data_IF_215346484677
#
_entry.id   IF_215346484677
#
_cell.length_a   1.000
_cell.length_b   1.000
_cell.length_c   1.000
_cell.angle_alpha   90.00
_cell.angle_beta   90.00
_cell.angle_gamma   90.00
#
_symmetry.space_group_name_H-M   'P 1'
#
loop_
_entity.id
_entity.type
_entity.pdbx_description
1 polymer ?
#
# COMPACT_ATOMS: atom_id res chain seq x y z
N UNK A 1 -27.05 -6.69 -19.57
CA UNK A 1 -25.79 -6.52 -18.61
C UNK A 1 -26.14 -5.69 -17.33
N UNK A 2 -25.77 -6.09 -16.07
CA UNK A 2 -26.27 -5.56 -15.19
C UNK A 2 -24.46 -5.00 -14.63
N UNK A 3 -24.84 -3.98 -14.65
CA UNK A 3 -23.76 -2.50 -14.20
C UNK A 3 -24.75 -1.35 -13.42
N UNK A 4 -24.13 -0.64 -12.38
CA UNK A 4 -24.34 0.28 -11.02
C UNK A 4 -24.99 1.67 -11.87
N UNK A 5 -24.39 1.82 -13.43
CA UNK A 5 -24.26 3.46 -13.78
C UNK A 5 -25.36 3.57 -14.88
N UNK A 6 -26.57 3.93 -15.35
CA UNK A 6 -27.82 3.81 -16.22
C UNK A 6 -27.29 4.74 -17.48
N UNK A 7 -27.77 4.50 -18.56
CA UNK A 7 -27.93 5.50 -19.58
C UNK A 7 -28.29 6.67 -19.20
N UNK A 8 -27.53 7.67 -18.88
CA UNK A 8 -27.99 8.94 -18.48
C UNK A 8 -27.10 9.21 -16.83
N UNK A 9 -26.02 8.43 -17.10
CA UNK A 9 -25.67 8.98 -15.55
C UNK A 9 -26.34 8.39 -13.77
N UNK A 10 -27.46 8.12 -14.48
CA UNK A 10 -27.80 7.46 -12.99
C UNK A 10 -27.46 6.54 -12.11
N UNK A 11 -26.88 7.01 -10.45
CA UNK A 11 -26.32 5.80 -9.91
C UNK A 11 -27.43 5.23 -9.62
N UNK A 12 -27.24 3.75 -9.89
CA UNK A 12 -28.20 2.32 -8.97
C UNK A 12 -27.63 1.81 -7.71
N UNK A 13 -28.44 1.04 -6.68
CA UNK A 13 -27.81 -0.33 -6.28
C UNK A 13 -29.05 -0.86 -5.49
N UNK A 14 -29.09 -1.91 -5.24
CA UNK A 14 -29.62 -3.13 -4.40
C UNK A 14 -29.74 -2.56 -2.75
N UNK A 15 -30.65 -2.47 -1.96
CA UNK A 15 -30.92 -2.54 -0.65
C UNK A 15 -31.62 -4.17 -0.42
N UNK A 16 -30.59 -5.07 0.71
CA UNK A 16 -30.68 -5.99 1.35
C UNK A 16 -31.29 -5.82 2.56
N UNK A 17 -32.48 -6.42 3.44
CA UNK A 17 -32.73 -6.02 4.71
C UNK A 17 -33.19 -7.63 5.52
N UNK A 18 -32.03 -8.34 5.46
CA UNK A 18 -32.25 -9.85 5.79
C UNK A 18 -32.55 -10.66 7.23
N UNK A 19 -33.57 -10.98 7.31
CA UNK A 19 -33.84 -11.90 8.62
C UNK A 19 -33.95 -12.97 8.01
N UNK A 20 -33.72 -13.89 9.33
CA UNK A 20 -33.01 -15.58 9.79
C UNK A 20 -33.27 -15.80 10.71
N UNK A 21 -33.42 -17.44 10.80
CA UNK A 21 -33.26 -18.14 12.21
C UNK A 21 -32.41 -18.72 12.31
N UNK A 22 -31.56 -18.54 13.15
CA UNK A 22 -30.14 -20.06 13.76
C UNK A 22 -30.50 -20.79 14.43
N UNK A 23 -30.33 -22.37 14.30
CA UNK A 23 -30.32 -23.25 15.31
C UNK A 23 -29.51 -22.88 16.43
N UNK A 24 -30.05 -22.62 17.34
CA UNK A 24 -28.01 -22.84 18.69
C UNK A 24 -28.11 -24.34 18.50
N UNK A 25 -27.11 -25.01 17.89
CA UNK A 25 -26.44 -25.75 18.11
C UNK A 25 -25.24 -26.52 19.09
N UNK A 26 -25.48 -25.65 20.58
CA UNK A 26 -24.10 -25.61 21.15
C UNK A 26 -24.46 -26.62 22.64
N UNK A 27 -23.47 -27.64 22.68
CA UNK A 27 -23.39 -28.22 23.85
C UNK A 27 -23.35 -28.23 25.47
N UNK A 28 -22.12 -27.47 24.90
CA UNK A 28 -21.46 -26.77 26.15
C UNK A 28 -21.09 -24.84 26.34
N UNK A 29 -20.93 -25.01 27.52
CA UNK A 29 -20.65 -23.38 27.58
C UNK A 29 -19.66 -23.25 28.41
N UNK A 30 -19.18 -22.34 27.79
CA UNK A 30 -18.34 -22.19 29.08
C UNK A 30 -17.58 -20.80 29.42
N UNK A 31 -18.05 -20.02 30.24
CA UNK A 31 -17.86 -18.80 30.75
C UNK A 31 -16.85 -18.42 31.33
N UNK A 32 -16.15 -17.41 30.76
CA UNK A 32 -14.74 -17.06 31.25
C UNK A 32 -14.68 -14.96 31.40
N UNK A 33 -13.68 -14.49 32.40
CA UNK A 33 -13.80 -13.16 32.35
C UNK A 33 -12.92 -12.71 31.40
N UNK A 34 -13.63 -11.73 31.14
CA UNK A 34 -12.40 -11.24 29.80
C UNK A 34 -11.96 -10.16 30.41
N UNK A 35 -12.29 -9.67 31.68
CA UNK A 35 -11.25 -8.20 32.19
C UNK A 35 -12.64 -7.53 33.07
N UNK A 36 -11.98 -6.39 33.68
CA UNK A 36 -13.18 -5.20 34.01
C UNK A 36 -12.73 -4.48 33.43
N UNK A 37 -13.83 -3.48 34.14
CA UNK A 37 -14.55 -2.06 33.53
C UNK A 37 -13.94 -1.15 34.41
N UNK A 38 -14.50 0.57 34.06
CA UNK A 38 -13.45 1.56 34.20
C UNK A 38 -13.79 1.91 36.24
N UNK A 39 -14.83 0.78 36.22
CA UNK A 39 -15.01 0.81 37.79
C UNK A 39 -15.08 -0.43 38.39
N UNK A 40 -13.54 -1.25 38.05
CA UNK A 40 -13.10 -2.47 38.44
C UNK A 40 -13.99 -3.74 38.67
N UNK A 41 -15.12 -3.75 37.83
CA UNK A 41 -16.35 -4.52 37.84
C UNK A 41 -15.89 -5.79 36.90
N UNK A 42 -16.01 -6.94 36.80
CA UNK A 42 -15.24 -7.89 36.22
C UNK A 42 -17.08 -7.94 35.02
N UNK A 43 -16.41 -7.95 33.82
CA UNK A 43 -16.99 -8.34 32.77
C UNK A 43 -16.76 -9.84 32.02
N UNK A 44 -17.58 -10.66 31.55
CA UNK A 44 -17.22 -11.88 30.97
C UNK A 44 -17.90 -11.79 29.91
N UNK A 45 -18.04 -13.22 29.18
CA UNK A 45 -18.26 -12.88 27.67
C UNK A 45 -19.40 -14.24 27.71
N UNK A 46 -20.41 -14.04 28.97
CA UNK A 46 -21.74 -14.54 29.09
C UNK A 46 -22.91 -14.16 28.03
N UNK A 47 -22.89 -12.97 27.58
CA UNK A 47 -23.62 -12.23 26.07
C UNK A 47 -23.79 -12.91 25.08
N UNK A 48 -22.32 -13.84 24.52
CA UNK A 48 -22.03 -14.72 23.70
C UNK A 48 -22.39 -15.91 23.65
N UNK A 49 -22.90 -16.30 24.71
CA UNK A 49 -24.15 -17.81 25.08
C UNK A 49 -25.54 -17.59 24.98
N UNK A 50 -26.22 -17.07 23.94
CA UNK A 50 -28.08 -17.16 24.13
C UNK A 50 -28.27 -18.61 24.27
N UNK A 51 -29.48 -19.02 25.50
CA UNK A 51 -29.59 -20.13 25.99
C UNK A 51 -30.19 -20.64 24.69
N UNK A 52 -31.16 -19.83 23.73
CA UNK A 52 -32.01 -20.65 22.74
C UNK A 52 -31.71 -20.48 21.40
N UNK A 53 -32.24 -20.88 20.14
CA UNK A 53 -32.06 -20.65 18.81
C UNK A 53 -32.35 -18.81 18.96
N UNK A 54 -31.80 -18.23 17.59
CA UNK A 54 -31.72 -16.79 17.41
C UNK A 54 -32.64 -16.86 16.43
N UNK A 55 -33.79 -15.89 16.35
CA UNK A 55 -34.35 -15.12 15.58
C UNK A 55 -33.88 -13.87 15.60
N UNK A 56 -33.21 -13.48 13.91
CA UNK A 56 -32.44 -12.12 14.15
C UNK A 56 -33.51 -11.64 12.87
N UNK A 57 -34.57 -10.76 13.36
CA UNK A 57 -35.80 -10.15 12.40
C UNK A 57 -35.45 -9.01 11.37
N UNK A 58 -34.41 -8.33 12.11
CA UNK A 58 -33.94 -7.33 11.32
C UNK A 58 -32.41 -7.16 11.33
N UNK A 59 -31.71 -7.78 10.42
CA UNK A 59 -30.55 -7.59 10.25
C UNK A 59 -29.98 -6.91 9.21
N UNK A 60 -28.73 -6.18 10.02
CA UNK A 60 -28.11 -4.86 9.37
C UNK A 60 -28.44 -4.96 8.24
N UNK A 61 -28.56 -3.57 7.16
CA UNK A 61 -29.19 -3.85 5.95
C UNK A 61 -27.61 -3.55 5.12
N UNK A 62 -27.99 -4.11 3.72
CA UNK A 62 -27.04 -4.12 2.56
C UNK A 62 -26.99 -3.15 1.71
N UNK A 63 -26.04 -2.40 1.31
CA UNK A 63 -26.08 -2.30 0.07
C UNK A 63 -25.29 -3.11 -0.95
N UNK A 64 -26.45 -3.56 -2.15
CA UNK A 64 -25.76 -4.37 -3.23
C UNK A 64 -25.40 -3.19 -4.11
N UNK A 65 -23.94 -3.28 -4.98
CA UNK A 65 -23.67 -2.22 -5.85
C UNK A 65 -23.44 -3.17 -6.57
N UNK A 66 -23.33 -2.96 -8.23
CA UNK A 66 -22.68 -3.56 -9.11
C UNK A 66 -21.65 -3.25 -9.55
N UNK A 67 -20.85 -3.40 -10.34
CA UNK A 67 -19.71 -3.26 -11.05
C UNK A 67 -19.99 -2.43 -12.03
N UNK A 68 -19.37 -0.84 -12.54
CA UNK A 68 -19.60 -0.71 -13.56
C UNK A 68 -19.08 -1.52 -14.59
N UNK A 69 -18.30 -2.24 -14.47
CA UNK A 69 -17.39 -2.90 -15.52
C UNK A 69 -18.44 -4.58 -15.19
N UNK A 70 -19.31 -5.00 -15.86
CA UNK A 70 -20.34 -6.23 -15.55
C UNK A 70 -19.47 -8.04 -15.18
N UNK A 71 -18.19 -7.52 -15.67
CA UNK A 71 -16.85 -8.94 -15.83
C UNK A 71 -16.78 -8.61 -14.21
N UNK A 72 -16.46 -7.81 -13.51
CA UNK A 72 -15.62 -7.41 -12.07
C UNK A 72 -16.92 -7.66 -10.88
N UNK A 73 -18.38 -8.38 -11.39
CA UNK A 73 -19.21 -8.71 -10.13
C UNK A 73 -19.64 -7.80 -9.44
N UNK A 74 -20.19 -7.56 -8.18
CA UNK A 74 -20.88 -7.01 -7.36
C UNK A 74 -20.23 -6.90 -5.91
N UNK A 75 -19.97 -5.81 -5.60
CA UNK A 75 -19.71 -5.13 -3.60
C UNK A 75 -20.78 -5.30 -3.22
N UNK A 76 -20.74 -5.72 -1.73
CA UNK A 76 -21.72 -5.57 -0.80
C UNK A 76 -21.30 -4.94 0.56
N UNK A 77 -21.82 -3.85 0.99
CA UNK A 77 -21.29 -3.02 2.12
C UNK A 77 -22.44 -2.89 3.16
N UNK A 78 -22.12 -2.94 4.30
CA UNK A 78 -22.62 -2.64 5.28
C UNK A 78 -23.29 -1.49 5.54
N UNK A 79 -24.82 -1.47 5.06
CA UNK A 79 -25.68 0.07 5.45
C UNK A 79 -25.07 0.88 6.17
N UNK A 80 -24.73 0.70 7.86
CA UNK A 80 -24.12 0.99 8.78
C UNK A 80 -22.51 1.89 9.02
N UNK A 81 -22.24 0.72 8.00
CA UNK A 81 -20.89 0.78 7.67
C UNK A 81 -21.21 2.57 6.69
N UNK A 82 -21.58 1.76 5.92
CA UNK A 82 -21.59 2.86 4.86
C UNK A 82 -22.35 4.12 5.09
N UNK A 83 -23.55 4.31 5.63
CA UNK A 83 -24.30 5.59 6.23
C UNK A 83 -23.03 6.76 7.07
N UNK A 84 -21.99 5.41 7.85
CA UNK A 84 -21.23 6.22 8.82
C UNK A 84 -19.74 7.39 8.07
N UNK A 85 -19.76 6.18 7.14
CA UNK A 85 -18.56 6.74 6.30
C UNK A 85 -19.24 7.76 5.00
N UNK A 86 -20.42 8.26 4.86
CA UNK A 86 -20.74 8.56 3.91
C UNK A 86 -20.81 9.95 4.74
N UNK A 87 -21.32 9.71 5.97
CA UNK A 87 -21.41 11.22 6.92
C UNK A 87 -19.72 12.09 7.01
N UNK A 88 -18.61 11.12 7.13
CA UNK A 88 -17.53 11.57 7.49
C UNK A 88 -16.33 10.67 6.65
N UNK A 89 -16.13 11.10 5.16
CA UNK A 89 -15.73 10.31 4.35
C UNK A 89 -14.06 10.10 4.69
N UNK A 90 -13.56 11.18 5.43
CA UNK A 90 -11.92 11.13 5.56
C UNK A 90 -11.49 9.65 6.51
N UNK A 91 -12.75 9.24 7.17
CA UNK A 91 -12.26 8.14 7.89
C UNK A 91 -11.92 6.47 6.78
N UNK A 92 -12.09 6.68 5.46
CA UNK A 92 -11.81 6.01 4.52
C UNK A 92 -9.77 5.88 3.86
N UNK A 93 -9.56 7.28 4.28
CA UNK A 93 -8.38 7.58 4.15
C UNK A 93 -7.50 6.75 5.17
N UNK A 94 -6.24 6.31 4.75
CA UNK A 94 -5.15 5.89 5.25
C UNK A 94 -4.95 7.12 6.08
N UNK A 95 -4.86 7.07 7.30
CA UNK A 95 -3.96 7.81 8.32
C UNK A 95 -2.55 8.27 7.85
N UNK A 96 -2.77 9.21 7.87
CA UNK A 96 -1.08 9.63 7.62
C UNK A 96 0.31 9.22 8.48
N UNK A 97 1.29 8.72 8.23
CA UNK A 97 1.93 8.12 8.99
C UNK A 97 2.30 9.34 10.36
N UNK A 98 2.83 9.21 11.47
CA UNK A 98 2.94 10.23 12.41
C UNK A 98 4.75 10.42 11.85
N UNK A 99 4.76 11.40 12.12
CA UNK A 99 6.27 12.17 11.43
C UNK A 99 7.13 11.63 12.67
N UNK A 100 8.23 10.86 11.99
CA UNK A 100 9.68 10.18 12.35
C UNK A 100 10.63 10.44 11.75
N UNK A 101 11.54 10.91 12.01
CA UNK A 101 12.99 11.66 11.94
C UNK A 101 14.09 11.15 12.85
N UNK A 102 14.74 10.65 12.63
CA UNK A 102 15.84 10.16 13.29
C UNK A 102 16.98 10.73 12.74
N UNK A 103 17.48 11.22 12.15
CA UNK A 103 18.31 12.78 11.79
C UNK A 103 18.43 14.04 12.53
N UNK A 104 16.83 14.23 12.91
CA UNK A 104 16.55 15.29 13.29
C UNK A 104 16.69 15.26 15.08
N UNK A 105 16.20 14.02 15.69
CA UNK A 105 16.79 13.37 16.86
C UNK A 105 18.04 13.62 17.51
N UNK A 106 18.73 13.11 16.71
CA UNK A 106 20.26 12.93 16.42
C UNK A 106 20.70 14.38 16.40
N UNK A 107 20.16 14.86 15.67
CA UNK A 107 21.04 16.70 15.87
C UNK A 107 20.46 17.14 16.95
N UNK A 108 19.41 17.05 17.52
CA UNK A 108 18.84 17.89 18.78
C UNK A 108 19.82 17.00 19.99
N UNK A 109 19.92 15.83 20.08
CA UNK A 109 20.77 15.24 21.04
C UNK A 109 22.58 15.34 20.60
N UNK A 110 22.74 16.20 19.69
CA UNK A 110 24.17 16.58 19.26
C UNK A 110 24.89 14.83 19.05
N UNK A 111 24.34 14.14 18.28
CA UNK A 111 24.86 13.03 17.72
C UNK A 111 25.30 13.57 16.47
N UNK A 112 25.80 12.24 15.81
CA UNK A 112 26.18 12.50 14.54
C UNK A 112 25.49 11.74 13.63
N UNK A 113 24.86 11.96 12.69
CA UNK A 113 23.91 11.45 11.77
C UNK A 113 24.45 10.69 10.73
N UNK A 114 25.19 10.41 10.93
CA UNK A 114 26.30 8.88 10.20
C UNK A 114 26.25 7.97 11.01
N UNK A 115 25.46 8.12 11.79
CA UNK A 115 25.47 6.74 12.68
C UNK A 115 24.17 5.92 12.19
N UNK A 116 23.43 6.37 11.97
CA UNK A 116 22.29 5.85 10.95
C UNK A 116 22.99 4.63 10.43
N UNK A 117 23.66 4.77 9.22
CA UNK A 117 24.16 3.74 8.43
C UNK A 117 25.02 2.70 9.03
N UNK A 118 25.25 3.10 10.59
CA UNK A 118 25.89 1.75 11.22
C UNK A 118 24.68 0.86 12.30
N UNK A 119 23.74 1.49 12.28
CA UNK A 119 22.58 1.16 13.06
C UNK A 119 22.44 -0.57 13.01
N UNK A 120 21.86 -1.11 13.38
CA UNK A 120 21.98 -2.44 13.12
C UNK A 120 20.41 -2.55 12.22
N UNK A 121 20.58 -3.92 11.15
CA UNK A 121 19.78 -3.99 9.78
C UNK A 121 18.45 -4.09 10.30
N UNK A 122 17.95 -4.32 11.30
CA UNK A 122 16.40 -4.22 11.57
C UNK A 122 15.55 -3.09 11.58
N UNK A 123 16.99 -2.29 12.21
CA UNK A 123 16.39 -0.65 12.46
C UNK A 123 16.70 -0.17 11.27
N UNK A 124 17.68 -0.25 10.27
CA UNK A 124 18.08 -0.09 8.76
C UNK A 124 16.41 0.24 7.88
N UNK A 125 15.79 -1.06 8.33
CA UNK A 125 14.72 -1.13 7.31
C UNK A 125 13.83 -1.02 8.15
N UNK A 126 13.16 -1.05 9.52
CA UNK A 126 12.41 -0.10 10.05
C UNK A 126 12.28 1.24 9.56
N UNK A 127 13.56 2.02 9.76
CA UNK A 127 13.58 3.50 9.34
C UNK A 127 13.24 3.60 7.74
N UNK A 128 14.03 2.67 6.67
CA UNK A 128 13.50 2.73 5.62
C UNK A 128 12.37 3.11 5.27
N UNK A 129 11.32 1.95 5.99
CA UNK A 129 9.94 1.65 5.70
C UNK A 129 9.26 3.04 6.65
N UNK A 130 9.52 3.43 7.41
CA UNK A 130 8.41 4.52 8.63
C UNK A 130 9.38 6.15 8.60
N UNK A 131 10.25 5.79 8.40
CA UNK A 131 11.21 7.46 8.10
C UNK A 131 10.09 8.21 7.64
N UNK A 132 9.85 9.63 8.05
CA UNK A 132 9.15 10.86 6.78
C UNK A 132 10.23 11.87 6.66
N UNK A 133 11.63 11.31 7.08
CA UNK A 133 12.71 12.57 6.80
C UNK A 133 13.05 11.63 5.47
N UNK A 134 13.37 12.48 4.42
CA UNK A 134 14.25 12.55 2.95
C UNK A 134 15.88 12.41 3.59
N UNK A 135 16.60 13.29 5.26
CA UNK A 135 17.66 13.21 5.28
C UNK A 135 18.12 11.47 5.48
N UNK A 136 17.15 11.03 6.31
CA UNK A 136 17.17 9.62 6.72
C UNK A 136 17.31 9.00 5.56
N UNK A 137 16.18 8.89 4.44
CA UNK A 137 15.81 8.29 3.46
C UNK A 137 16.90 8.27 2.42
N UNK A 138 17.45 9.70 2.57
CA UNK A 138 19.10 9.53 1.55
C UNK A 138 19.98 8.76 1.76
N UNK A 139 20.13 8.97 3.14
CA UNK A 139 21.69 7.92 3.68
C UNK A 139 21.07 6.62 3.76
N UNK A 140 20.54 6.50 3.79
CA UNK A 140 19.96 4.60 3.17
C UNK A 140 19.79 4.12 1.97
N UNK A 141 19.30 5.02 1.38
CA UNK A 141 19.30 4.64 -0.30
C UNK A 141 20.68 4.81 -0.73
N UNK A 142 22.01 5.74 0.04
CA UNK A 142 23.58 5.34 -0.33
C UNK A 142 23.97 4.73 0.22
N UNK A 143 23.52 3.52 1.48
CA UNK A 143 23.87 2.62 2.12
C UNK A 143 23.19 1.35 1.48
N UNK A 144 22.36 1.11 0.11
CA UNK A 144 21.76 0.05 -0.26
C UNK A 144 22.09 0.07 -1.63
N UNK A 145 22.52 1.19 -2.55
CA UNK A 145 23.24 1.11 -3.95
C UNK A 145 24.17 2.30 -4.08
N UNK A 146 25.25 1.95 -5.30
CA UNK A 146 25.96 3.26 -5.68
C UNK A 146 25.47 4.11 -6.87
N UNK A 147 25.59 5.21 -6.56
CA UNK A 147 24.51 6.54 -7.78
C UNK A 147 25.97 6.59 -8.61
N UNK A 148 25.06 7.45 -9.46
CA UNK A 148 25.98 8.26 -10.64
C UNK A 148 25.82 10.22 -10.11
N UNK A 149 26.37 10.85 -9.93
CA UNK A 149 25.79 12.41 -9.75
C UNK A 149 26.40 12.85 -10.65
N UNK A 150 25.63 14.18 -11.27
CA UNK A 150 26.35 15.14 -12.13
C UNK A 150 26.64 15.88 -11.58
N UNK A 151 26.84 17.39 -11.37
CA UNK A 151 28.25 18.09 -11.38
C UNK A 151 27.03 18.86 -9.94
N UNK A 152 25.81 19.08 -10.00
CA UNK A 152 25.27 19.53 -8.98
C UNK A 152 24.93 18.77 -7.69
N UNK A 153 25.81 17.64 -7.72
CA UNK A 153 25.74 16.50 -6.77
C UNK A 153 24.12 15.96 -6.68
N UNK A 154 22.68 15.76 -7.58
CA UNK A 154 22.26 14.64 -8.13
C UNK A 154 22.28 14.00 -8.57
N UNK A 155 21.35 12.35 -7.82
CA UNK A 155 21.38 11.26 -8.72
C UNK A 155 21.02 11.35 -10.22
N UNK A 156 22.03 11.06 -10.82
CA UNK A 156 21.13 10.95 -12.59
C UNK A 156 21.15 9.52 -12.79
N UNK A 157 21.43 8.58 -11.47
CA UNK A 157 21.17 7.57 -12.53
C UNK A 157 22.27 6.01 -11.45
N UNK A 158 21.84 5.05 -11.17
CA UNK A 158 22.50 3.95 -10.41
C UNK A 158 23.89 3.65 -11.45
N UNK A 159 25.36 3.41 -10.36
CA UNK A 159 26.34 2.57 -11.51
C UNK A 159 25.98 1.25 -11.22
N UNK A 160 26.59 0.82 -12.37
CA UNK A 160 26.64 -1.00 -12.83
C UNK A 160 28.24 -1.59 -13.03
N UNK A 161 27.53 -2.73 -12.49
CA UNK A 161 28.50 -3.72 -12.07
C UNK A 161 28.83 -5.16 -13.35
N UNK A 162 29.65 -5.78 -13.67
CA UNK A 162 29.06 -6.93 -14.13
C UNK A 162 29.48 -7.95 -13.68
N UNK A 163 28.48 -8.99 -13.43
CA UNK A 163 28.40 -10.40 -12.56
C UNK A 163 29.43 -11.40 -13.05
N UNK A 164 29.73 -12.19 -12.75
CA UNK A 164 30.42 -13.60 -12.81
C UNK A 164 30.17 -13.76 -14.31
N UNK A 165 28.76 -14.22 -14.43
CA UNK A 165 28.34 -14.40 -16.14
C UNK A 165 28.05 -13.44 -16.82
N UNK A 166 29.47 -12.09 -16.62
CA UNK A 166 29.30 -10.49 -18.10
C UNK A 166 28.17 -10.37 -18.11
N UNK A 167 26.71 -10.42 -17.19
CA UNK A 167 25.57 -9.47 -17.33
C UNK A 167 25.81 -8.36 -16.53
N UNK A 168 25.51 -7.38 -17.35
CA UNK A 168 25.24 -5.62 -16.49
C UNK A 168 24.37 -5.91 -15.58
N UNK A 169 24.55 -5.38 -14.47
CA UNK A 169 23.38 -5.15 -13.48
C UNK A 169 23.93 -4.07 -12.35
N UNK A 170 22.91 -3.60 -11.68
CA UNK A 170 22.89 -2.14 -10.90
C UNK A 170 23.61 -2.41 -9.35
N UNK A 171 24.46 -1.84 -9.17
CA UNK A 171 25.65 -2.11 -8.00
C UNK A 171 24.39 -1.67 -6.67
N UNK A 172 23.62 -2.50 -6.43
CA UNK A 172 23.06 -2.97 -5.27
C UNK A 172 23.60 -3.58 -4.45
N UNK A 173 24.32 -2.82 -3.00
CA UNK A 173 24.62 -3.66 -1.90
C UNK A 173 23.74 -4.28 -0.86
N UNK A 174 22.55 -3.32 -0.44
CA UNK A 174 21.39 -4.77 0.14
C UNK A 174 19.91 -4.41 -0.49
N UNK A 175 19.51 -5.28 -0.87
CA UNK A 175 18.48 -5.69 -1.65
C UNK A 175 17.34 -5.12 -1.38
N UNK A 176 17.07 -5.55 -0.03
CA UNK A 176 15.70 -5.33 1.27
C UNK A 176 15.80 -4.49 1.32
N UNK A 177 17.26 -3.49 1.46
CA UNK A 177 16.77 -2.07 2.14
C UNK A 177 16.95 -1.23 0.75
N UNK A 178 17.49 -1.36 -0.25
CA UNK A 178 17.20 -0.64 -1.75
C UNK A 178 15.39 -0.60 -1.95
N UNK A 179 14.83 -1.79 -1.91
CA UNK A 179 13.47 -2.23 -2.28
C UNK A 179 12.43 -1.34 -1.07
N UNK A 180 12.65 -1.39 0.28
CA UNK A 180 12.16 -0.58 1.35
C UNK A 180 12.13 0.72 0.81
N UNK A 181 13.40 1.15 0.68
CA UNK A 181 13.82 3.06 0.74
C UNK A 181 13.27 3.12 -0.56
N UNK A 182 13.07 2.76 -1.77
CA UNK A 182 12.63 2.80 -2.86
C UNK A 182 11.05 3.30 -2.93
N UNK A 183 10.52 2.32 -2.30
CA UNK A 183 8.88 2.46 -2.08
C UNK A 183 8.56 3.66 -0.64
N UNK A 184 9.64 4.05 -0.07
CA UNK A 184 9.17 4.99 1.15
C UNK A 184 9.01 6.59 -0.02
N UNK A 185 7.52 6.71 0.57
CA UNK A 185 6.63 7.97 0.00
C UNK A 185 7.87 9.30 0.21
N UNK A 186 8.34 9.61 1.19
CA UNK A 186 9.11 9.94 1.64
C UNK A 186 10.57 10.88 1.29
N UNK A 187 10.87 9.30 0.26
CA UNK A 187 12.47 9.53 -0.83
C UNK A 187 11.93 10.97 -1.17
N UNK A 188 12.84 11.49 -1.50
CA UNK A 188 13.29 12.63 -2.58
C UNK A 188 12.92 11.95 -4.06
N UNK A 189 12.37 12.19 -4.95
CA UNK A 189 11.51 11.74 -6.09
C UNK A 189 12.79 11.94 -7.24
N UNK A 190 13.99 12.64 -7.44
CA UNK A 190 15.34 12.89 -8.33
C UNK A 190 16.08 10.76 -7.73
N UNK A 191 15.28 10.45 -6.41
CA UNK A 191 16.10 9.65 -6.09
C UNK A 191 15.27 7.98 -6.28
N UNK A 192 13.88 8.48 -6.10
CA UNK A 192 13.00 7.01 -6.53
C UNK A 192 13.15 7.35 -8.21
N UNK A 193 13.82 7.90 -9.21
CA UNK A 193 13.75 8.00 -10.17
C UNK A 193 15.03 7.51 -10.99
N UNK A 194 16.09 8.03 -10.21
CA UNK A 194 17.19 7.19 -10.71
C UNK A 194 17.51 5.43 -10.20
N UNK A 195 16.47 5.27 -9.26
CA UNK A 195 16.68 3.77 -8.15
C UNK A 195 15.65 2.83 -9.38
N UNK A 196 14.23 3.46 -9.53
CA UNK A 196 13.45 2.38 -9.40
C UNK A 196 12.28 2.86 -10.55
N UNK A 197 12.37 4.52 -11.33
CA UNK A 197 11.23 4.89 -12.02
C UNK A 197 11.85 4.54 -13.35
N UNK A 198 13.24 4.56 -13.84
CA UNK A 198 13.64 5.10 -15.25
C UNK A 198 13.54 4.26 -15.97
N UNK A 199 12.95 4.05 -16.91
CA UNK A 199 12.87 2.81 -17.95
C UNK A 199 14.05 1.71 -18.01
N UNK A 200 14.08 0.47 -17.85
CA UNK A 200 15.38 -0.49 -17.62
C UNK A 200 16.21 -0.19 -16.17
N UNK A 201 15.75 0.49 -15.26
CA UNK A 201 16.33 0.24 -14.00
C UNK A 201 15.51 -1.02 -13.05
N UNK A 202 14.21 -1.22 -13.23
CA UNK A 202 13.56 -2.45 -12.56
C UNK A 202 14.00 -3.96 -13.21
N UNK A 203 14.79 -3.83 -14.48
CA UNK A 203 15.07 -4.39 -15.48
C UNK A 203 14.84 -4.97 -17.32
N UNK A 204 14.73 -5.49 -18.00
CA UNK A 204 14.42 -5.70 -19.40
C UNK A 204 13.59 -5.12 -20.24
N UNK A 205 12.29 -5.31 -19.72
CA UNK A 205 11.48 -5.12 -20.42
C UNK A 205 11.20 -4.05 -21.26
N UNK A 206 10.73 -4.62 -22.72
CA UNK A 206 10.47 -3.85 -23.90
C UNK A 206 9.35 -2.83 -24.04
N UNK A 207 9.40 -1.55 -24.00
CA UNK A 207 8.51 -0.63 -24.30
C UNK A 207 8.15 -0.56 -25.45
N UNK A 208 6.60 -0.87 -25.82
CA UNK A 208 5.97 -1.03 -27.18
C UNK A 208 5.11 -0.13 -27.53
N UNK A 209 4.74 0.45 -26.31
CA UNK A 209 3.86 1.55 -26.92
C UNK A 209 4.23 2.91 -25.72
N UNK A 210 3.67 4.36 -26.14
CA UNK A 210 3.80 5.35 -25.81
C UNK A 210 2.79 6.43 -26.09
N UNK A 211 2.41 7.00 -24.87
CA UNK A 211 1.37 7.96 -24.76
C UNK A 211 1.95 9.20 -24.05
N UNK A 212 1.27 10.53 -24.84
CA UNK A 212 2.08 12.01 -24.63
C UNK A 212 1.37 12.86 -24.90
N UNK A 213 0.98 13.45 -23.96
CA UNK A 213 0.46 14.92 -23.83
C UNK A 213 1.36 15.59 -23.48
N UNK A 214 1.34 16.81 -24.35
CA UNK A 214 2.21 18.15 -23.97
C UNK A 214 2.29 18.65 -22.62
N UNK A 215 1.34 18.94 -22.09
CA UNK A 215 0.85 18.92 -20.53
C UNK A 215 0.30 18.05 -19.65
N UNK A 216 1.60 17.20 -18.70
CA UNK A 216 1.00 16.75 -17.68
C UNK A 216 0.78 14.70 -17.90
N UNK A 217 0.94 14.56 -19.10
CA UNK A 217 0.85 12.92 -18.65
C UNK A 217 1.35 12.46 -19.84
N UNK A 218 2.94 11.40 -19.52
CA UNK A 218 3.49 10.77 -20.39
C UNK A 218 3.50 9.43 -19.79
N UNK A 219 2.88 8.12 -20.48
CA UNK A 219 2.67 6.84 -19.87
C UNK A 219 3.71 5.84 -20.75
N UNK A 220 4.52 5.29 -20.61
CA UNK A 220 4.88 3.69 -21.06
C UNK A 220 4.15 2.59 -20.66
N UNK A 221 3.94 2.11 -22.13
CA UNK A 221 3.79 0.80 -22.15
C UNK A 221 4.47 -0.69 -22.04
N UNK A 222 5.18 -1.23 -20.98
CA UNK A 222 5.71 -2.37 -21.00
C UNK A 222 5.45 -3.59 -21.50
N UNK A 223 5.87 -4.49 -22.03
CA UNK A 223 5.83 -6.05 -22.58
C UNK A 223 6.09 -6.82 -21.45
N UNK A 224 5.78 -7.47 -20.63
CA UNK A 224 6.16 -8.76 -20.09
C UNK A 224 5.90 -9.58 -20.55
N UNK A 225 6.87 -10.49 -20.56
CA UNK A 225 7.09 -11.95 -21.24
C UNK A 225 6.88 -12.88 -20.86
N UNK A 226 7.35 -12.34 -19.29
CA UNK A 226 6.83 -14.16 -18.38
C UNK A 226 5.42 -13.98 -17.53
N UNK A 227 4.78 -13.81 -18.77
CA UNK A 227 3.08 -13.46 -17.70
C UNK A 227 2.51 -15.25 -18.25
N UNK A 228 1.79 -15.96 -17.85
CA UNK A 228 0.65 -16.87 -18.28
C UNK A 228 -0.06 -16.35 -18.73
N UNK A 229 -0.34 -15.30 -19.41
CA UNK A 229 -1.50 -14.70 -20.46
C UNK A 229 -0.36 -15.21 -21.32
N UNK A 230 -0.99 -15.64 -22.81
CA UNK A 230 -1.17 -16.31 -23.68
C UNK A 230 -1.21 -14.78 -24.58
N UNK A 231 0.21 -14.20 -25.35
CA UNK A 231 0.57 -13.14 -25.98
C UNK A 231 1.26 -11.88 -25.08
N UNK A 232 1.58 -12.21 -23.66
CA UNK A 232 2.11 -11.79 -22.98
C UNK A 232 0.99 -10.87 -21.87
N UNK A 233 2.04 -9.98 -21.32
CA UNK A 233 1.43 -8.80 -20.67
C UNK A 233 1.51 -7.66 -20.46
N UNK A 234 0.74 -6.34 -20.56
CA UNK A 234 1.49 -5.17 -20.85
C UNK A 234 1.05 -4.81 -19.72
N UNK A 235 2.48 -3.76 -19.28
CA UNK A 235 1.83 -3.27 -17.70
C UNK A 235 2.18 -1.34 -18.33
N UNK A 236 1.33 -0.21 -18.01
CA UNK A 236 1.42 0.81 -18.24
C UNK A 236 1.72 1.72 -17.36
N UNK A 237 3.02 2.23 -16.64
CA UNK A 237 3.91 2.86 -15.63
C UNK A 237 4.17 4.62 -16.08
N UNK A 238 3.78 5.52 -15.45
CA UNK A 238 3.93 6.92 -15.91
C UNK A 238 5.60 6.98 -15.80
N UNK A 239 5.85 7.62 -16.76
CA UNK A 239 7.47 8.02 -17.49
C UNK A 239 7.70 9.43 -16.53
N UNK A 240 9.19 8.58 -16.47
CA UNK A 240 9.67 9.80 -15.13
C UNK A 240 9.60 11.47 -14.82
N UNK A 241 9.15 11.72 -16.38
CA UNK A 241 9.38 13.34 -16.67
C UNK A 241 8.04 14.04 -16.71
N UNK A 242 6.75 13.05 -16.28
CA UNK A 242 5.60 13.24 -15.79
C UNK A 242 5.44 12.70 -14.18
N UNK A 243 6.13 13.10 -13.33
CA UNK A 243 6.26 12.86 -11.92
C UNK A 243 6.84 14.41 -11.17
#
# INVERSE_FOLDING_TARGET
MRTCVLPGGTFFYGIHKPSYHVSNLRQQTQCDQLGNDQNDNPIDNRINFPEDDLEVQQADWIYEIANPFPFRGTTFIGKDWADRSAADYERIRLTDPPQLSLSQIFKDAQIDTTLIEKLPRPVQLSLATTSTDSEDLVRLAHLSCSFQFNETRQPVGLNYELDSKHICRPAISDDDLFEAVANNPALPDQYKIAMVIRPGAQGGSEIIGDFHQEQGTHIYEYLRRNSYIGGGHYAANMAENAI
#
